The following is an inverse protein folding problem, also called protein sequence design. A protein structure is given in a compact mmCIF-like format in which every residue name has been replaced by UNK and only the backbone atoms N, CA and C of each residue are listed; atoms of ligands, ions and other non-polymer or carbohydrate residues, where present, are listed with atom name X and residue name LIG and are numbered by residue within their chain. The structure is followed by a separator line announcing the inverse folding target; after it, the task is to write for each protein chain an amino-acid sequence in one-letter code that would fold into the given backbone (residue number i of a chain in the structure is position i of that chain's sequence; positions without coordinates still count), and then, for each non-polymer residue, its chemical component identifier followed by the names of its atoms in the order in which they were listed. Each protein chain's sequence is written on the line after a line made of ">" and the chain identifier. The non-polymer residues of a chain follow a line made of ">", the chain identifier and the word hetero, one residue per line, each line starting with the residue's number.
data_IF_097781821308
#
_entry.id   IF_097781821308
#
_cell.length_a   1.000
_cell.length_b   1.000
_cell.length_c   1.000
_cell.angle_alpha   90.00
_cell.angle_beta   90.00
_cell.angle_gamma   90.00
#
_symmetry.space_group_name_H-M   'P 1'
#
loop_
_entity.id
_entity.type
_entity.pdbx_description
1 polymer ?
#
# COMPACT_ATOMS: atom_id res chain seq x y z
N UNK A 1 -26.38 16.25 24.14
CA UNK A 1 -25.81 17.60 24.24
C UNK A 1 -25.90 17.10 22.16
N UNK A 2 -26.81 18.17 21.85
CA UNK A 2 -26.83 17.74 20.42
C UNK A 2 -26.09 18.88 19.76
N UNK A 3 -24.81 18.66 19.04
CA UNK A 3 -24.18 19.80 18.68
C UNK A 3 -25.19 20.15 16.96
N UNK A 4 -25.47 21.23 16.68
CA UNK A 4 -26.18 21.51 16.14
C UNK A 4 -25.04 22.71 14.99
N UNK A 5 -25.16 22.03 13.62
CA UNK A 5 -24.63 23.04 12.28
C UNK A 5 -24.72 24.51 12.18
N UNK A 6 -24.07 24.97 12.37
CA UNK A 6 -24.45 26.56 13.07
C UNK A 6 -23.94 27.16 10.84
N UNK A 7 -23.64 26.48 10.09
CA UNK A 7 -22.99 27.16 8.88
C UNK A 7 -24.65 26.94 8.25
N UNK A 8 -24.20 28.10 6.89
CA UNK A 8 -25.26 28.40 5.87
C UNK A 8 -25.18 27.26 5.05
N UNK A 9 -26.44 26.02 4.79
CA UNK A 9 -26.50 25.42 4.08
C UNK A 9 -26.51 26.24 2.36
N UNK A 10 -25.73 26.42 1.48
CA UNK A 10 -25.57 27.03 0.27
C UNK A 10 -26.30 25.48 -0.62
N UNK A 11 -27.01 25.96 -1.84
CA UNK A 11 -27.36 25.25 -3.00
C UNK A 11 -26.33 24.79 -3.35
N UNK A 12 -26.28 23.74 -4.46
CA UNK A 12 -25.90 22.92 -5.23
C UNK A 12 -25.38 24.09 -6.17
N UNK A 13 -26.08 24.46 -6.59
CA UNK A 13 -25.71 25.83 -7.57
C UNK A 13 -25.01 26.62 -6.98
N UNK A 14 -25.12 27.41 -5.87
CA UNK A 14 -24.10 28.21 -5.10
C UNK A 14 -22.71 27.83 -4.52
N UNK A 15 -23.13 26.46 -4.88
CA UNK A 15 -21.41 26.01 -3.97
C UNK A 15 -20.65 25.90 -5.72
N UNK A 16 -21.44 25.34 -6.86
CA UNK A 16 -20.45 25.33 -8.18
C UNK A 16 -19.89 26.29 -8.61
N UNK A 17 -20.88 27.70 -8.06
CA UNK A 17 -20.47 28.90 -9.02
C UNK A 17 -19.54 29.35 -7.99
N UNK A 18 -19.43 29.01 -6.60
CA UNK A 18 -18.68 30.16 -5.77
C UNK A 18 -17.46 28.90 -5.88
N UNK A 19 -17.07 27.75 -6.53
CA UNK A 19 -16.06 26.77 -6.89
C UNK A 19 -15.46 27.11 -7.65
N UNK A 20 -16.38 27.52 -9.23
CA UNK A 20 -16.06 28.29 -10.46
C UNK A 20 -15.20 29.75 -10.13
N UNK A 21 -15.58 30.89 -9.18
CA UNK A 21 -15.36 31.95 -8.67
C UNK A 21 -13.92 31.62 -7.78
N UNK A 22 -13.45 30.74 -7.34
CA UNK A 22 -12.23 30.66 -6.63
C UNK A 22 -11.69 30.08 -7.33
N UNK A 23 -10.47 30.78 -7.83
CA UNK A 23 -9.23 30.12 -8.53
C UNK A 23 -8.49 29.13 -8.00
N UNK A 24 -8.39 27.76 -8.89
CA UNK A 24 -8.13 26.86 -8.26
C UNK A 24 -6.70 27.38 -7.81
N UNK A 25 -6.00 27.49 -7.08
CA UNK A 25 -4.72 27.64 -6.34
C UNK A 25 -3.81 26.26 -6.17
N UNK A 26 -3.61 26.11 -6.90
CA UNK A 26 -2.56 24.53 -7.38
C UNK A 26 -1.37 24.91 -6.53
N UNK A 27 -1.24 24.29 -6.05
CA UNK A 27 0.25 24.24 -5.26
C UNK A 27 1.01 23.65 -5.83
N UNK A 28 2.43 24.63 -6.73
CA UNK A 28 3.24 23.79 -7.24
C UNK A 28 3.81 22.67 -7.07
N UNK A 29 3.88 21.62 -7.45
CA UNK A 29 4.27 20.46 -6.60
C UNK A 29 3.35 19.33 -6.91
N UNK A 30 1.72 19.19 -7.34
CA UNK A 30 0.91 17.96 -7.01
C UNK A 30 0.30 18.59 -8.36
N UNK A 31 0.50 17.71 -9.62
CA UNK A 31 0.09 17.35 -10.64
C UNK A 31 0.13 15.74 -10.71
N UNK A 32 1.50 15.11 -10.38
CA UNK A 32 1.30 13.68 -10.48
C UNK A 32 2.65 12.99 -9.24
N UNK A 33 2.16 13.67 -8.47
CA UNK A 33 3.16 13.38 -7.17
C UNK A 33 2.63 11.68 -6.46
N UNK A 34 3.95 11.09 -5.30
CA UNK A 34 3.01 9.98 -4.84
C UNK A 34 1.83 10.14 -3.65
N UNK A 35 0.96 9.73 -3.33
CA UNK A 35 -0.01 9.57 -2.43
C UNK A 35 0.73 9.34 -0.88
N UNK A 36 1.18 7.96 -0.79
CA UNK A 36 1.54 7.30 -0.09
C UNK A 36 3.25 6.52 -0.34
N UNK A 37 4.29 6.45 0.45
CA UNK A 37 5.18 5.26 -0.19
C UNK A 37 5.09 4.10 0.66
N UNK A 38 5.79 2.91 0.37
CA UNK A 38 5.71 1.77 0.84
C UNK A 38 6.54 2.11 2.28
N UNK A 39 7.55 3.52 3.02
CA UNK A 39 7.73 3.95 4.13
C UNK A 39 7.34 4.45 4.82
N UNK A 40 6.04 5.39 4.10
CA UNK A 40 4.91 5.82 4.90
C UNK A 40 3.84 4.40 5.35
N UNK A 41 3.88 3.54 5.13
CA UNK A 41 3.01 2.39 4.73
C UNK A 41 3.81 1.51 6.34
N UNK A 42 4.58 1.53 6.02
CA UNK A 42 5.60 0.25 7.06
C UNK A 42 5.73 1.59 8.25
N UNK A 43 5.42 2.83 8.54
CA UNK A 43 5.36 3.42 9.92
C UNK A 43 4.49 3.42 10.57
N UNK A 44 3.15 3.86 9.69
CA UNK A 44 2.02 3.50 9.99
C UNK A 44 1.58 1.77 10.38
N UNK A 45 1.95 0.85 9.91
CA UNK A 45 2.05 -0.55 10.05
C UNK A 45 2.95 -0.51 11.62
N UNK A 46 4.05 0.30 12.07
CA UNK A 46 4.58 -0.33 13.04
C UNK A 46 3.52 1.06 14.42
N UNK A 47 3.07 1.70 14.03
CA UNK A 47 2.17 2.75 14.81
C UNK A 47 0.82 1.70 15.26
N UNK A 48 1.01 1.19 14.38
CA UNK A 48 -0.59 -0.21 14.10
C UNK A 48 -0.66 -1.21 15.18
N UNK A 49 0.60 -1.58 15.06
CA UNK A 49 1.09 -2.69 16.04
C UNK A 49 1.71 -1.89 17.55
N UNK A 50 1.88 -0.99 17.49
CA UNK A 50 2.06 -0.55 19.08
C UNK A 50 0.92 -0.11 19.26
N UNK A 51 -0.18 0.41 19.00
CA UNK A 51 -1.80 0.72 19.28
C UNK A 51 -2.90 -0.89 19.34
N UNK A 52 -2.05 -1.93 19.28
CA UNK A 52 -2.34 -3.31 19.90
C UNK A 52 -3.46 -3.78 18.63
N UNK A 53 -3.40 -3.34 17.13
CA UNK A 53 -3.50 -4.08 16.19
C UNK A 53 -3.06 -5.23 15.65
N UNK A 54 -3.22 -6.51 15.08
CA UNK A 54 -2.95 -7.59 14.29
C UNK A 54 -1.96 -7.33 13.33
N UNK A 55 -1.35 -8.31 12.65
CA UNK A 55 -0.68 -8.58 11.50
C UNK A 55 -1.92 -8.31 9.92
N UNK A 56 -3.10 -8.73 10.44
CA UNK A 56 -4.19 -8.82 9.69
C UNK A 56 -4.45 -7.05 9.38
N UNK A 57 -4.19 -6.41 10.32
CA UNK A 57 -4.57 -4.53 9.84
C UNK A 57 -3.63 -3.52 9.21
N UNK A 58 -2.41 -4.44 9.59
CA UNK A 58 -1.08 -4.01 8.99
C UNK A 58 -1.15 -4.47 7.57
N UNK A 59 -1.42 -5.90 6.76
CA UNK A 59 -1.65 -5.99 5.87
C UNK A 59 -2.30 -5.60 4.94
N UNK A 60 -4.01 -5.40 5.68
CA UNK A 60 -4.99 -3.81 4.97
C UNK A 60 -4.38 -2.58 4.65
N UNK A 61 -4.14 -2.16 6.00
CA UNK A 61 -3.34 -1.01 6.11
C UNK A 61 -2.15 -0.43 5.12
N UNK A 62 -1.30 -1.37 5.13
CA UNK A 62 0.02 -1.21 5.01
C UNK A 62 -0.10 -1.99 3.15
N UNK A 63 0.09 -2.86 3.40
CA UNK A 63 0.84 -3.53 2.10
C UNK A 63 -0.43 -3.55 1.11
N UNK A 64 -1.19 -3.88 1.01
CA UNK A 64 -2.29 -3.65 0.42
C UNK A 64 -2.72 -2.49 -0.19
N UNK A 65 -3.07 -1.01 1.19
CA UNK A 65 -2.61 0.16 0.83
C UNK A 65 -1.59 0.63 0.18
N UNK A 66 -0.34 -0.19 0.14
CA UNK A 66 0.88 0.55 -1.17
C UNK A 66 0.70 -0.42 -2.25
N UNK A 67 0.04 -1.18 -2.70
CA UNK A 67 -0.59 -1.75 -3.69
C UNK A 67 -1.46 -0.99 -4.40
N UNK A 68 -2.32 -0.21 -3.49
CA UNK A 68 -3.62 0.82 -4.57
C UNK A 68 -3.17 1.84 -4.72
N UNK A 69 -1.37 2.75 -3.71
CA UNK A 69 -1.03 3.75 -4.15
C UNK A 69 -0.41 3.55 -5.02
N UNK A 70 0.32 2.28 -5.66
CA UNK A 70 1.38 1.69 -6.90
C UNK A 70 0.49 1.79 -8.20
N UNK A 71 -0.71 1.11 -7.70
CA UNK A 71 -1.77 0.82 -8.81
C UNK A 71 -2.27 2.11 -9.54
N UNK A 72 -2.85 3.08 -8.62
CA UNK A 72 -3.20 4.35 -8.52
C UNK A 72 -2.14 5.45 -9.26
N UNK A 73 -1.16 5.11 -8.92
CA UNK A 73 0.23 5.89 -9.35
C UNK A 73 0.73 5.65 -11.15
N UNK A 74 0.13 4.21 -11.05
CA UNK A 74 1.20 3.58 -12.05
C UNK A 74 -0.59 3.98 -13.62
N UNK A 75 -1.43 4.04 -13.21
CA UNK A 75 -2.51 4.23 -13.78
C UNK A 75 -2.36 5.85 -14.40
N UNK A 76 -2.18 6.81 -13.79
CA UNK A 76 -1.67 8.02 -13.55
C UNK A 76 -0.06 8.21 -14.42
N UNK A 77 0.96 7.85 -14.44
CA UNK A 77 1.86 8.55 -14.56
C UNK A 77 2.88 7.03 -15.41
N UNK A 78 2.22 5.63 -15.51
CA UNK A 78 3.47 4.91 -15.87
C UNK A 78 4.10 3.93 -14.27
N UNK A 79 4.81 3.05 -15.30
CA UNK A 79 5.27 2.21 -14.25
C UNK A 79 6.90 3.35 -13.46
N UNK A 80 7.30 4.18 -14.55
CA UNK A 80 8.66 4.59 -13.90
C UNK A 80 7.84 5.71 -12.66
N UNK A 81 7.15 6.13 -12.40
CA UNK A 81 6.37 7.06 -11.69
C UNK A 81 6.19 6.29 -10.49
N UNK A 82 5.31 5.23 -10.40
CA UNK A 82 5.22 3.75 -9.64
C UNK A 82 5.96 3.45 -8.75
N UNK A 83 7.00 3.22 -9.76
CA UNK A 83 8.33 2.64 -8.99
C UNK A 83 8.96 3.56 -7.66
N UNK A 84 8.39 4.77 -8.13
CA UNK A 84 8.96 5.57 -7.14
C UNK A 84 7.96 5.77 -5.47
N UNK A 85 6.86 4.65 -5.48
CA UNK A 85 6.20 4.46 -4.11
C UNK A 85 7.54 3.47 -3.54
N UNK A 86 8.50 2.89 -4.07
CA UNK A 86 9.39 1.89 -3.03
C UNK A 86 10.40 2.47 -3.10
N UNK A 87 10.63 4.01 -3.32
CA UNK A 87 12.27 4.46 -3.67
C UNK A 87 12.94 4.50 -1.83
N UNK A 88 12.41 5.13 -1.05
CA UNK A 88 12.83 5.02 0.10
C UNK A 88 13.26 3.49 0.85
N UNK A 89 13.73 2.89 1.67
CA UNK A 89 13.49 1.76 2.13
C UNK A 89 12.44 1.76 3.81
N UNK A 90 11.55 0.84 3.62
CA UNK A 90 10.31 0.84 4.47
C UNK A 90 11.87 0.77 6.07
N UNK A 91 11.14 1.70 7.10
CA UNK A 91 11.39 0.95 8.09
C UNK A 91 10.74 -0.43 8.69
N UNK A 92 11.88 -0.92 9.31
CA UNK A 92 11.53 -2.59 9.70
C UNK A 92 10.13 -2.05 10.88
N UNK A 93 8.98 -2.90 11.07
CA UNK A 93 8.34 -2.73 11.68
C UNK A 93 8.05 -3.16 12.84
N UNK A 94 9.15 -4.42 12.85
CA UNK A 94 8.89 -4.91 14.64
C UNK A 94 8.59 -6.39 13.98
N UNK A 95 7.65 -6.24 13.25
CA UNK A 95 7.01 -7.60 12.69
C UNK A 95 7.68 -8.26 11.26
N UNK A 96 8.62 -9.30 11.39
CA UNK A 96 9.11 -10.24 10.31
C UNK A 96 8.07 -10.19 8.81
N UNK A 97 6.93 -10.68 9.42
CA UNK A 97 6.10 -10.93 8.17
C UNK A 97 5.79 -9.73 7.29
N UNK A 98 5.14 -8.95 8.10
CA UNK A 98 5.39 -7.66 7.30
C UNK A 98 6.81 -6.96 6.73
N UNK A 99 7.76 -6.98 7.20
CA UNK A 99 9.06 -6.61 6.26
C UNK A 99 9.65 -7.39 5.28
N UNK A 100 9.04 -8.73 5.13
CA UNK A 100 8.86 -9.59 4.04
C UNK A 100 8.01 -9.22 3.28
N UNK A 101 7.19 -9.20 3.62
CA UNK A 101 5.76 -8.59 2.44
C UNK A 101 5.88 -7.22 1.50
N UNK A 102 6.37 -6.55 2.30
CA UNK A 102 6.86 -5.06 1.72
C UNK A 102 8.17 -5.43 0.88
N UNK A 103 8.81 -6.33 1.14
CA UNK A 103 10.25 -7.14 0.37
C UNK A 103 9.75 -7.27 -1.06
N UNK A 104 8.59 -8.48 -0.56
CA UNK A 104 8.04 -9.58 -2.16
C UNK A 104 7.32 -8.48 -2.66
N UNK A 105 6.78 -7.37 -1.90
CA UNK A 105 5.53 -6.66 -2.69
C UNK A 105 6.30 -5.64 -3.93
N UNK A 106 7.29 -5.09 -3.78
CA UNK A 106 8.36 -4.01 -4.47
C UNK A 106 8.91 -5.11 -5.55
N UNK A 107 9.48 -6.46 -5.00
CA UNK A 107 9.99 -7.70 -5.83
C UNK A 107 9.36 -7.80 -7.16
N UNK A 108 7.79 -8.18 -6.57
CA UNK A 108 6.80 -8.60 -7.51
C UNK A 108 6.27 -7.78 -8.37
N UNK A 109 6.42 -6.45 -8.04
CA UNK A 109 5.73 -5.40 -8.94
C UNK A 109 6.84 -5.09 -9.90
N UNK A 110 7.90 -4.77 -9.49
CA UNK A 110 9.54 -4.41 -10.13
C UNK A 110 9.26 -5.63 -11.36
N UNK A 111 9.53 -6.82 -10.75
CA UNK A 111 9.22 -8.06 -12.06
C UNK A 111 8.33 -7.64 -12.99
N UNK A 112 6.53 -7.75 -12.48
CA UNK A 112 5.23 -7.35 -13.23
C UNK A 112 5.87 -6.10 -14.23
N UNK A 113 6.23 -4.96 -13.82
CA UNK A 113 6.31 -3.94 -14.03
C UNK A 113 7.46 -3.40 -15.58
N UNK A 114 8.44 -4.30 -15.09
CA UNK A 114 9.60 -4.51 -15.60
C UNK A 114 10.31 -3.08 -15.21
N UNK A 115 10.63 -2.56 -13.86
CA UNK A 115 11.36 -1.76 -13.00
C UNK A 115 12.39 -2.68 -12.73
N UNK A 116 13.63 -1.85 -11.90
CA UNK A 116 14.77 -2.91 -11.03
C UNK A 116 14.09 -2.78 -9.87
N UNK A 117 14.03 -3.91 -9.30
CA UNK A 117 14.01 -4.27 -7.40
C UNK A 117 14.98 -3.75 -6.84
N UNK A 118 14.53 -2.65 -5.73
CA UNK A 118 15.43 -1.97 -4.93
C UNK A 118 16.43 -2.72 -4.06
N UNK A 119 17.25 -2.56 -3.72
CA UNK A 119 18.47 -2.82 -3.31
C UNK A 119 17.98 -3.76 -1.72
N UNK A 120 17.25 -2.89 -0.95
CA UNK A 120 16.46 -2.76 0.42
C UNK A 120 15.58 -4.13 0.15
N UNK A 121 15.09 -4.73 -0.83
CA UNK A 121 13.73 -5.70 -0.97
C UNK A 121 14.64 -7.33 -1.29
N UNK A 122 16.00 -6.81 -1.79
CA UNK A 122 16.71 -7.99 -1.72
C UNK A 122 17.97 -8.67 -0.93
N UNK A 123 17.20 -7.78 0.40
CA UNK A 123 18.14 -8.00 1.72
C UNK A 123 17.57 -9.48 2.45
N UNK A 124 18.39 -10.60 2.50
CA UNK A 124 17.54 -11.87 2.93
C UNK A 124 16.79 -11.99 4.33
N UNK A 125 16.98 -10.85 4.87
CA UNK A 125 16.96 -11.06 6.46
C UNK A 125 15.16 -9.86 6.25
N UNK A 126 14.43 -9.54 5.49
CA UNK A 126 13.40 -9.18 5.29
C UNK A 126 12.51 -10.95 4.88
N UNK A 127 12.89 -11.88 5.54
CA UNK A 127 12.12 -13.24 5.44
C UNK A 127 10.98 -13.23 6.90
N UNK A 128 10.12 -14.03 6.61
CA UNK A 128 9.59 -14.94 7.22
C UNK A 128 9.52 -16.56 7.32
N UNK A 129 8.88 -16.99 8.55
CA UNK A 129 9.13 -18.83 8.57
C UNK A 129 8.38 -19.01 7.35
N UNK A 130 6.92 -18.97 7.87
CA UNK A 130 5.64 -19.17 7.00
C UNK A 130 4.49 -18.16 7.72
N UNK A 131 4.18 -17.70 6.53
CA UNK A 131 2.49 -16.59 7.28
C UNK A 131 1.60 -16.41 5.79
N UNK A 132 0.79 -15.94 6.55
CA UNK A 132 -0.94 -16.85 5.45
C UNK A 132 -1.40 -15.59 5.81
N UNK A 133 -1.33 -14.53 4.95
CA UNK A 133 -1.96 -12.94 5.56
C UNK A 133 -3.47 -12.90 5.14
N UNK A 134 -4.21 -12.81 6.00
CA UNK A 134 -5.40 -13.07 5.45
C UNK A 134 -6.29 -14.10 4.54
N UNK A 135 -5.82 -15.33 4.45
CA UNK A 135 -5.81 -16.56 4.04
C UNK A 135 -6.24 -17.38 4.41
N UNK A 136 -7.84 -17.55 4.80
CA UNK A 136 -8.58 -18.89 4.92
C UNK A 136 -7.61 -19.98 5.33
N UNK A 137 -7.96 -21.20 6.19
CA UNK A 137 -7.41 -22.48 6.40
C UNK A 137 -7.58 -23.13 5.14
N UNK A 138 -8.83 -23.09 4.85
CA UNK A 138 -9.36 -23.56 3.43
C UNK A 138 -8.71 -23.86 2.26
N UNK A 139 -8.11 -22.33 1.94
CA UNK A 139 -7.13 -22.09 1.08
C UNK A 139 -5.54 -22.08 0.98
N UNK A 140 -5.20 -22.58 2.19
CA UNK A 140 -3.72 -22.07 2.57
C UNK A 140 -2.91 -23.26 1.10
N UNK A 141 -3.77 -24.44 0.75
CA UNK A 141 -3.20 -25.46 -0.23
C UNK A 141 -3.25 -24.82 -1.19
N UNK A 142 -3.95 -24.12 -1.48
CA UNK A 142 -4.34 -23.29 -3.35
C UNK A 142 -2.97 -22.19 -2.84
N UNK A 143 -2.96 -21.17 -1.50
CA UNK A 143 -1.67 -20.42 -1.80
C UNK A 143 -0.42 -21.30 -1.48
N UNK A 144 -0.22 -22.04 -1.03
CA UNK A 144 1.13 -23.00 -1.18
C UNK A 144 1.51 -23.11 -2.68
N UNK A 145 0.52 -23.48 -3.46
CA UNK A 145 0.62 -23.98 -4.75
C UNK A 145 0.56 -22.46 -6.00
N UNK A 146 -0.05 -21.76 -5.42
CA UNK A 146 -0.29 -20.01 -6.38
C UNK A 146 0.74 -19.42 -5.87
N UNK A 147 0.90 -19.09 -4.53
CA UNK A 147 1.72 -18.09 -4.36
C UNK A 147 2.91 -17.16 -5.14
N UNK A 148 2.73 -16.06 -6.14
CA UNK A 148 3.67 -15.44 -6.38
C UNK A 148 5.32 -16.12 -6.14
N UNK A 149 6.16 -15.88 -6.95
CA UNK A 149 7.69 -16.51 -6.27
C UNK A 149 8.04 -15.69 -5.58
N UNK A 150 8.21 -14.45 -5.61
CA UNK A 150 8.70 -12.94 -4.63
C UNK A 150 8.30 -13.19 -3.40
N UNK A 151 6.75 -13.53 -2.91
CA UNK A 151 6.20 -13.59 -1.86
C UNK A 151 6.51 -15.19 -1.59
N UNK A 152 6.53 -16.07 -1.75
CA UNK A 152 6.99 -17.44 -1.71
C UNK A 152 7.99 -17.92 -1.27
N UNK A 153 8.84 -17.20 -1.74
CA UNK A 153 10.36 -17.05 -1.53
C UNK A 153 11.01 -16.84 -0.31
N UNK A 154 10.15 -15.40 0.07
CA UNK A 154 10.12 -14.96 1.99
C UNK A 154 9.17 -15.07 3.21
N UNK A 155 8.47 -16.89 2.77
CA UNK A 155 7.69 -17.34 3.13
C UNK A 155 6.46 -16.55 3.70
N UNK A 156 5.59 -15.70 2.28
CA UNK A 156 4.39 -15.10 2.64
C UNK A 156 3.67 -15.62 1.41
N UNK A 157 3.08 -16.55 1.84
CA UNK A 157 2.07 -17.44 1.09
C UNK A 157 0.20 -17.18 0.95
N UNK A 158 0.15 -16.49 -0.27
CA UNK A 158 -1.12 -15.86 -0.55
C UNK A 158 -1.50 -16.42 -1.73
N UNK A 159 -2.67 -16.35 -1.91
CA UNK A 159 -3.76 -16.97 -2.89
C UNK A 159 -3.71 -15.88 -4.51
N UNK A 160 -3.46 -16.32 -5.74
CA UNK A 160 -3.60 -15.71 -6.73
C UNK A 160 -4.20 -13.90 -6.71
N UNK A 161 -5.66 -14.23 -6.17
CA UNK A 161 -6.60 -13.08 -5.92
C UNK A 161 -6.28 -12.29 -4.89
N UNK A 162 -5.27 -12.55 -4.12
CA UNK A 162 -5.13 -11.29 -2.77
C UNK A 162 -4.51 -10.10 -2.90
N UNK A 163 -4.29 -9.88 -4.21
CA UNK A 163 -3.45 -8.80 -4.69
C UNK A 163 -4.59 -7.86 -5.74
N UNK A 164 -5.66 -8.99 -6.32
CA UNK A 164 -6.69 -8.39 -7.32
C UNK A 164 -7.78 -7.51 -6.54
N UNK A 165 -7.51 -7.45 -5.43
CA UNK A 165 -8.58 -6.34 -4.74
C UNK A 165 -8.26 -4.95 -4.40
N UNK A 166 -7.20 -4.45 -5.21
CA UNK A 166 -6.59 -3.27 -5.72
C UNK A 166 -7.01 -2.07 -6.28
#
# INVERSE_FOLDING_TARGET
>A
MVTVFQGEIRSVTALLDAAARTPFRRTPGSRFGLLHTAADSAVTCRRLLADGEGLDGCWRFGILQTLDDYTSTRRRGGPELAAQVFSDEPPRTGAPQLDAAFAALADYLAERDGWTTPQWALDPTRAAETWYPAVPMILRAEADTESPQAFRSRGVLITSRSLDRA
#
